data_IF_563938258677
#
_entry.id   IF_563938258677
#
_cell.length_a   1.000
_cell.length_b   1.000
_cell.length_c   1.000
_cell.angle_alpha   90.00
_cell.angle_beta   90.00
_cell.angle_gamma   90.00
#
_symmetry.space_group_name_H-M   'P 1'
#
loop_
_entity.id
_entity.type
_entity.pdbx_description
1 polymer ?
#
# COMPACT_ATOMS: atom_id res chain seq x y z
N UNK A 1 5.63 6.94 -22.20
CA UNK A 1 5.29 7.87 -20.81
C UNK A 1 5.20 7.02 -19.35
N UNK A 2 5.99 7.84 -18.55
CA UNK A 2 6.36 7.47 -17.56
C UNK A 2 5.32 7.96 -16.21
N UNK A 3 3.90 7.68 -16.46
CA UNK A 3 2.80 7.90 -15.27
C UNK A 3 3.11 7.73 -14.52
N UNK A 4 2.74 7.72 -13.21
CA UNK A 4 3.09 7.57 -11.39
C UNK A 4 1.23 8.15 -11.38
N UNK A 5 0.49 6.95 -10.64
CA UNK A 5 -0.46 6.96 -10.09
C UNK A 5 -0.76 6.15 -8.57
N UNK A 6 -1.86 7.19 -7.92
CA UNK A 6 -2.06 6.79 -6.76
C UNK A 6 -3.28 6.28 -6.42
N UNK A 7 -3.69 4.71 -6.14
CA UNK A 7 -4.91 4.10 -5.81
C UNK A 7 -5.07 3.92 -4.10
N UNK A 8 -6.02 4.13 -3.84
CA UNK A 8 -6.40 3.50 -2.65
C UNK A 8 -6.95 2.01 -3.09
N UNK A 9 -6.46 0.82 -2.68
CA UNK A 9 -7.56 -0.85 -3.07
C UNK A 9 -7.76 -1.21 -1.64
N UNK A 10 -8.64 -2.14 -1.81
CA UNK A 10 -9.01 -3.57 -0.46
C UNK A 10 -9.34 -4.63 -1.24
N UNK A 11 -9.56 -5.78 -0.24
CA UNK A 11 -9.71 -6.92 -0.51
C UNK A 11 -11.65 -6.71 -0.58
N UNK A 12 -11.93 -6.23 -1.78
CA UNK A 12 -13.42 -6.07 -2.05
C UNK A 12 -13.87 -7.17 -3.33
N UNK A 13 -13.29 -8.26 -3.49
CA UNK A 13 -13.68 -8.98 -4.48
C UNK A 13 -13.56 -8.34 -6.27
N UNK A 14 -12.93 -7.33 -6.29
CA UNK A 14 -12.20 -7.00 -7.63
C UNK A 14 -11.31 -8.05 -8.23
N UNK A 15 -11.14 -8.10 -9.00
CA UNK A 15 -10.06 -9.02 -9.72
C UNK A 15 -8.49 -8.08 -9.56
N UNK A 16 -9.15 -7.06 -10.68
CA UNK A 16 -8.23 -6.24 -10.59
C UNK A 16 -6.93 -5.47 -9.75
N UNK A 17 -8.01 -4.78 -8.33
CA UNK A 17 -7.63 -4.97 -6.46
C UNK A 17 -7.05 -6.18 -6.22
N UNK A 18 -7.21 -7.50 -6.25
CA UNK A 18 -6.72 -8.78 -5.56
C UNK A 18 -5.47 -8.86 -6.42
N UNK A 19 -5.32 -8.63 -7.64
CA UNK A 19 -4.05 -8.96 -8.19
C UNK A 19 -2.83 -7.43 -7.99
N UNK A 20 -3.14 -6.54 -7.50
CA UNK A 20 -2.40 -5.35 -6.82
C UNK A 20 -1.98 -5.88 -5.85
N UNK A 21 -2.71 -5.99 -4.65
CA UNK A 21 -2.32 -7.00 -3.33
C UNK A 21 -2.48 -8.00 -3.38
N UNK A 22 -1.77 -8.69 -4.40
CA UNK A 22 -0.68 -9.96 -4.58
C UNK A 22 0.99 -9.54 -4.59
N UNK A 23 0.92 -8.33 -5.94
CA UNK A 23 2.18 -7.66 -6.17
C UNK A 23 2.36 -6.79 -4.96
N UNK A 24 1.58 -6.17 -4.63
CA UNK A 24 1.91 -5.29 -2.86
C UNK A 24 2.24 -6.63 -1.93
N UNK A 25 2.08 -7.56 -1.53
CA UNK A 25 2.82 -8.42 -0.75
C UNK A 25 3.98 -9.17 -1.42
N UNK A 26 4.31 -9.16 -2.47
CA UNK A 26 5.67 -9.60 -2.90
C UNK A 26 6.37 -8.83 -2.41
N UNK A 27 5.87 -7.37 -2.19
CA UNK A 27 6.72 -6.14 -2.36
C UNK A 27 7.07 -5.93 -0.57
N UNK A 28 6.05 -5.68 0.00
CA UNK A 28 6.41 -6.15 1.19
C UNK A 28 6.95 -7.00 1.95
N UNK A 29 6.79 -8.36 1.52
CA UNK A 29 7.63 -9.71 2.05
C UNK A 29 9.23 -9.39 1.44
N UNK A 30 9.53 -8.93 0.12
CA UNK A 30 11.05 -8.85 -0.09
C UNK A 30 11.58 -7.51 0.40
N UNK A 31 11.02 -6.24 0.85
CA UNK A 31 11.59 -5.43 1.57
C UNK A 31 11.62 -5.72 3.19
N UNK A 32 10.85 -6.24 3.69
CA UNK A 32 10.62 -6.37 5.21
C UNK A 32 10.55 -7.94 5.59
N UNK A 33 12.11 -8.32 5.51
CA UNK A 33 12.36 -9.61 5.51
C UNK A 33 12.30 -9.83 7.32
N UNK A 34 12.48 -9.13 8.01
CA UNK A 34 11.96 -9.43 9.40
C UNK A 34 10.51 -9.96 9.86
N UNK A 35 9.60 -9.38 9.21
CA UNK A 35 7.72 -9.72 8.80
C UNK A 35 7.75 -11.21 8.72
N UNK A 36 7.08 -12.18 9.17
CA UNK A 36 6.71 -13.18 8.48
C UNK A 36 5.93 -12.99 7.43
N UNK A 37 5.44 -13.77 6.68
CA UNK A 37 5.58 -13.99 5.59
C UNK A 37 3.79 -14.31 5.85
N UNK A 38 3.36 -15.08 6.39
CA UNK A 38 1.70 -15.34 7.02
C UNK A 38 1.36 -14.02 7.12
N UNK A 39 2.27 -13.34 8.35
CA UNK A 39 1.46 -12.05 8.74
C UNK A 39 0.93 -10.90 7.75
N UNK A 40 2.12 -10.57 6.98
CA UNK A 40 1.78 -9.99 5.78
C UNK A 40 0.59 -10.30 5.25
N UNK A 41 0.62 -11.54 4.45
CA UNK A 41 -0.81 -11.63 3.97
C UNK A 41 -1.88 -11.68 4.79
N UNK A 42 -1.96 -12.10 5.80
CA UNK A 42 -3.46 -11.74 6.78
C UNK A 42 -3.54 -10.41 6.62
N UNK A 43 -2.66 -9.86 6.47
CA UNK A 43 -2.90 -7.79 6.75
C UNK A 43 -3.45 -7.53 5.44
N UNK A 44 -2.46 -7.75 4.67
CA UNK A 44 -2.82 -7.01 3.40
C UNK A 44 -4.34 -7.65 2.56
N UNK A 45 -4.69 -9.19 2.64
CA UNK A 45 -5.81 -9.22 2.48
C UNK A 45 -6.93 -9.38 3.36
N UNK A 46 -7.03 -8.99 4.55
CA UNK A 46 -7.93 -8.16 5.70
C UNK A 46 -8.81 -7.54 5.04
N UNK A 47 -10.17 -7.71 5.36
CA UNK A 47 -10.85 -6.54 4.77
C UNK A 47 -11.02 -5.50 5.55
N UNK A 48 -10.91 -5.56 6.91
CA UNK A 48 -10.38 -4.07 7.38
C UNK A 48 -9.12 -3.28 7.08
N UNK A 49 -8.47 -3.30 6.53
CA UNK A 49 -7.40 -3.09 6.05
C UNK A 49 -7.09 -2.84 4.45
N UNK A 50 -6.72 -1.25 4.32
CA UNK A 50 -6.86 -0.60 2.97
C UNK A 50 -5.54 -0.43 2.73
N UNK A 51 -4.80 -0.63 1.71
CA UNK A 51 -3.84 -0.03 0.56
C UNK A 51 -3.63 0.75 -0.37
N UNK A 52 -3.08 2.04 0.37
CA UNK A 52 -2.30 2.90 -0.62
C UNK A 52 -1.24 2.24 -1.59
N UNK A 53 -1.43 2.49 -2.62
CA UNK A 53 -0.78 1.63 -3.68
C UNK A 53 0.17 3.08 -4.57
N UNK A 54 1.36 2.77 -5.55
CA UNK A 54 1.65 3.59 -6.47
C UNK A 54 1.92 2.80 -7.14
N UNK A 55 0.83 2.95 -8.35
CA UNK A 55 1.40 2.42 -9.86
C UNK A 55 2.01 3.14 -10.79
N UNK A 56 2.83 2.69 -11.86
CA UNK A 56 3.32 2.97 -12.67
C UNK A 56 2.63 2.14 -14.03
N UNK A 57 2.23 3.17 -14.73
CA UNK A 57 1.89 3.13 -16.14
C UNK A 57 0.30 3.00 -16.09
N UNK A 58 -0.51 2.51 -14.46
CA UNK A 58 -1.55 1.71 -14.16
C UNK A 58 -1.57 0.75 -14.11
N UNK A 59 -0.59 0.10 -14.27
CA UNK A 59 -0.48 -1.57 -14.22
C UNK A 59 0.87 -2.10 -13.50
N UNK A 60 1.61 -1.55 -12.68
CA UNK A 60 2.63 -2.14 -12.11
C UNK A 60 2.91 -1.62 -10.76
N UNK A 61 2.90 -2.04 -9.75
CA UNK A 61 2.62 -1.76 -8.66
C UNK A 61 4.29 -1.60 -8.15
N UNK A 62 5.02 -0.40 -7.80
CA UNK A 62 5.72 -0.66 -7.44
C UNK A 62 6.44 0.07 -5.96
N UNK A 63 5.31 0.10 -4.76
CA UNK A 63 5.60 0.28 -3.95
C UNK A 63 4.00 0.37 -3.20
N UNK A 64 3.87 0.71 -1.70
CA UNK A 64 2.55 1.08 -1.10
C UNK A 64 2.31 0.79 0.52
N UNK A 65 1.48 1.38 1.23
CA UNK A 65 1.38 1.44 2.19
C UNK A 65 0.01 0.75 2.74
N UNK A 66 0.07 -0.39 3.80
CA UNK A 66 -1.25 -1.18 4.21
C UNK A 66 -1.25 -0.27 5.71
N UNK A 67 -2.84 -0.18 5.73
CA UNK A 67 -3.23 0.79 7.25
C UNK A 67 -4.53 0.23 7.48
N UNK A 68 -4.94 0.37 8.78
CA UNK A 68 -6.31 0.52 9.13
C UNK A 68 -6.70 1.62 9.46
N UNK A 69 -8.18 2.12 9.17
CA UNK A 69 -8.30 3.50 9.90
C UNK A 69 -9.19 3.49 10.59
N UNK A 70 -9.45 3.91 11.98
CA UNK A 70 -10.03 3.88 12.68
C UNK A 70 -11.12 5.43 12.95
N UNK A 71 -12.12 5.22 12.14
CA UNK A 71 -12.95 6.22 12.01
C UNK A 71 -13.54 7.25 13.61
N UNK A 72 -13.96 6.26 14.46
CA UNK A 72 -14.29 6.80 15.78
C UNK A 72 -13.06 7.75 16.51
N UNK A 73 -11.85 7.26 16.43
CA UNK A 73 -11.02 7.31 17.08
C UNK A 73 -10.12 8.57 16.81
N UNK A 74 -10.19 8.30 14.99
CA UNK A 74 -9.61 9.62 14.36
C UNK A 74 -7.99 8.90 14.12
N UNK A 75 -8.16 8.20 13.70
CA UNK A 75 -6.35 7.53 13.99
C UNK A 75 -6.49 6.57 12.41
N UNK A 76 -5.41 6.49 12.10
CA UNK A 76 -4.78 5.05 11.41
C UNK A 76 -3.40 4.49 11.79
N UNK A 77 -3.39 3.16 11.55
CA UNK A 77 -2.36 2.71 11.66
C UNK A 77 -1.58 2.04 10.66
N UNK A 78 -0.47 2.39 10.46
CA UNK A 78 0.26 1.65 8.98
C UNK A 78 0.88 0.62 9.29
N UNK A 79 0.28 -0.64 8.77
CA UNK A 79 0.87 -1.84 9.41
C UNK A 79 2.13 -1.98 8.52
N UNK A 80 2.31 -2.08 6.98
CA UNK A 80 3.13 -1.97 6.40
C UNK A 80 3.50 -0.56 4.72
N UNK A 81 4.57 -0.73 5.26
CA UNK A 81 5.49 0.68 4.13
C UNK A 81 6.59 0.33 3.50
N UNK A 82 6.41 0.11 2.34
CA UNK A 82 7.50 -0.23 1.31
C UNK A 82 7.52 0.14 -0.51
N UNK A 83 8.84 0.35 -0.98
CA UNK A 83 8.87 0.62 -1.88
C UNK A 83 9.59 -0.61 -2.29
N UNK A 84 9.76 -0.76 -3.87
CA UNK A 84 10.44 -1.80 -4.81
C UNK A 84 12.03 -1.19 -4.79
N UNK A 85 13.19 -1.86 -4.44
CA UNK A 85 14.33 -1.29 -4.34
C UNK A 85 15.15 -0.76 -5.56
N UNK A 86 14.52 -0.90 -7.31
CA UNK A 86 14.90 -0.57 -8.05
C UNK A 86 14.08 1.09 -7.65
N UNK A 87 12.78 1.48 -7.40
CA UNK A 87 12.26 2.79 -6.72
C UNK A 87 12.67 3.70 -5.61
N UNK A 88 13.61 2.85 -4.98
CA UNK A 88 13.71 3.66 -3.51
C UNK A 88 14.83 4.91 -4.00
N UNK A 89 14.59 5.74 -2.80
CA UNK A 89 15.43 7.07 -3.66
C UNK A 89 14.82 8.01 -4.53
N UNK A 90 13.58 7.82 -4.92
CA UNK A 90 13.31 8.80 -6.18
C UNK A 90 11.62 9.72 -5.19
N UNK A 91 12.07 9.36 -4.17
CA UNK A 91 10.67 9.76 -3.22
C UNK A 91 9.39 9.86 -2.87
N UNK A 92 9.52 8.55 -3.53
CA UNK A 92 8.32 7.86 -3.48
C UNK A 92 7.66 7.47 -2.20
N UNK A 93 8.24 7.02 -0.95
CA UNK A 93 7.65 6.98 -0.09
C UNK A 93 7.18 8.24 0.54
N UNK A 94 8.00 9.24 0.63
CA UNK A 94 7.62 10.61 1.17
C UNK A 94 5.84 10.90 0.21
N UNK A 95 5.83 10.76 -1.02
CA UNK A 95 4.82 10.82 -1.90
C UNK A 95 3.65 10.14 -1.33
N UNK A 96 4.08 8.69 -0.74
CA UNK A 96 2.91 7.89 -0.32
C UNK A 96 2.54 8.63 1.03
N UNK A 97 3.28 8.75 1.89
CA UNK A 97 2.81 9.44 3.20
C UNK A 97 2.01 11.07 3.19
N UNK A 98 2.63 11.44 2.01
CA UNK A 98 1.76 12.85 2.12
C UNK A 98 0.41 12.85 1.47
N UNK A 99 0.43 11.24 0.30
CA UNK A 99 -1.08 10.96 -0.04
C UNK A 99 -2.13 10.13 0.75
N UNK A 100 -1.34 9.77 1.49
CA UNK A 100 -1.81 8.95 2.90
C UNK A 100 -2.52 10.15 3.96
N UNK A 101 -1.90 11.13 4.23
CA UNK A 101 -2.13 12.30 5.30
C UNK A 101 -3.64 13.13 4.15
N UNK A 102 -3.47 13.14 3.44
CA UNK A 102 -4.14 14.18 2.42
C UNK A 102 -5.53 13.26 2.35
N UNK A 103 -5.39 11.63 2.19
CA UNK A 103 -6.90 11.29 2.17
C UNK A 103 -7.84 11.02 3.71
N UNK A 104 -7.06 11.34 4.44
CA UNK A 104 -7.65 11.41 6.01
C UNK A 104 -8.54 12.73 6.03
N UNK A 105 -7.87 13.45 4.68
CA UNK A 105 -8.87 14.69 5.03
C UNK A 105 -8.53 15.56 6.67
N UNK A 106 -7.29 15.72 6.32
CA UNK A 106 -6.79 16.53 7.37
C UNK A 106 -7.46 16.26 9.01
N UNK A 107 -6.77 15.49 9.60
CA UNK A 107 -6.66 15.12 10.82
C UNK A 107 -5.92 16.44 11.63
#
# INVERSE_FOLDING_TARGET
TNQITFRVIRNDQNHENVKFLLDLKNIFARQLPKMPKEYIVKLVFDRNHESMIILRNNTKVVGGICFREFKQERFAEIAFLAITSTEQIKGFGTRLMNKLKGNFGGI
#
